data_IF_896189743622
#
_entry.id   IF_896189743622
#
_cell.length_a   1.000
_cell.length_b   1.000
_cell.length_c   1.000
_cell.angle_alpha   90.00
_cell.angle_beta   90.00
_cell.angle_gamma   90.00
#
_symmetry.space_group_name_H-M   'P 1'
#
loop_
_entity.id
_entity.type
_entity.pdbx_description
1 polymer ?
#
# COMPACT_ATOMS: atom_id res chain seq x y z
N UNK A 1 -29.51 34.53 -5.44
CA UNK A 1 -28.90 34.95 -6.83
C UNK A 1 -28.60 36.24 -6.44
N UNK A 2 -26.90 36.51 -6.62
CA UNK A 2 -26.34 37.63 -6.26
C UNK A 2 -25.28 37.75 -7.30
N UNK A 3 -24.64 39.03 -7.39
CA UNK A 3 -23.78 39.15 -8.89
C UNK A 3 -22.24 39.30 -8.31
N UNK A 4 -21.13 38.87 -9.01
CA UNK A 4 -20.10 38.78 -8.94
C UNK A 4 -19.12 39.72 -9.86
N UNK A 5 -17.96 39.91 -9.81
CA UNK A 5 -17.04 40.89 -10.14
C UNK A 5 -17.15 42.02 -11.12
N UNK A 6 -17.60 42.83 -9.74
CA UNK A 6 -17.92 44.14 -10.10
C UNK A 6 -17.45 45.25 -8.95
N UNK A 7 -16.92 46.39 -9.50
CA UNK A 7 -16.05 47.56 -9.48
C UNK A 7 -17.04 48.18 -8.30
N UNK A 8 -16.46 48.60 -7.16
CA UNK A 8 -17.66 49.18 -5.78
C UNK A 8 -18.92 48.99 -5.41
N UNK A 9 -19.31 49.67 -6.08
CA UNK A 9 -21.12 49.71 -5.91
C UNK A 9 -22.31 49.63 -7.42
N UNK A 10 -21.23 49.49 -8.35
CA UNK A 10 -21.86 49.34 -9.80
C UNK A 10 -22.65 47.88 -10.24
N UNK A 11 -23.23 47.44 -9.55
CA UNK A 11 -23.45 46.19 -9.82
C UNK A 11 -24.03 45.89 -11.02
N UNK A 12 -24.41 46.96 -12.08
CA UNK A 12 -24.35 46.84 -13.52
C UNK A 12 -23.27 46.37 -14.05
N UNK A 13 -22.20 46.69 -13.49
CA UNK A 13 -20.81 45.62 -14.68
C UNK A 13 -20.11 44.22 -14.03
N UNK A 14 -21.32 43.82 -13.06
CA UNK A 14 -20.80 42.38 -12.92
C UNK A 14 -20.64 41.82 -14.09
N UNK A 15 -19.78 40.66 -13.66
CA UNK A 15 -19.45 39.58 -15.42
C UNK A 15 -19.76 37.89 -14.31
N UNK A 16 -20.26 38.31 -13.40
CA UNK A 16 -20.45 37.04 -13.20
C UNK A 16 -22.11 36.80 -12.12
N UNK A 17 -22.54 35.13 -12.36
CA UNK A 17 -24.03 35.39 -11.84
C UNK A 17 -23.42 34.13 -11.12
N UNK A 18 -23.82 34.31 -9.35
CA UNK A 18 -23.96 33.35 -8.65
C UNK A 18 -25.29 33.26 -8.16
N UNK A 19 -26.01 31.62 -8.00
CA UNK A 19 -26.93 30.73 -7.70
C UNK A 19 -26.32 29.66 -6.71
N UNK A 20 -27.21 29.94 -5.49
CA UNK A 20 -26.76 28.94 -4.32
C UNK A 20 -28.14 28.83 -3.94
N UNK A 21 -28.25 27.42 -4.12
CA UNK A 21 -29.43 26.64 -3.47
C UNK A 21 -28.96 25.89 -2.01
N UNK A 22 -29.78 26.17 -1.22
CA UNK A 22 -29.00 26.15 0.47
C UNK A 22 -30.34 25.02 0.76
N UNK A 23 -29.77 23.37 1.04
CA UNK A 23 -30.11 22.27 1.37
C UNK A 23 -30.17 21.95 2.73
N UNK A 24 -31.33 21.79 3.30
CA UNK A 24 -31.58 21.55 5.03
C UNK A 24 -30.56 20.40 5.05
N UNK A 25 -29.12 20.33 5.98
CA UNK A 25 -28.15 19.53 6.64
C UNK A 25 -29.35 18.79 7.97
N UNK A 26 -29.56 17.63 7.92
CA UNK A 26 -29.70 17.03 9.03
C UNK A 26 -28.98 15.74 9.54
N UNK A 27 -28.97 15.11 10.82
CA UNK A 27 -28.25 14.39 11.58
C UNK A 27 -28.99 12.81 10.74
N UNK A 28 -30.08 12.77 10.51
CA UNK A 28 -30.85 11.57 10.49
C UNK A 28 -30.44 10.82 8.80
N UNK A 29 -30.20 9.99 8.73
CA UNK A 29 -29.03 9.29 8.01
C UNK A 29 -29.89 9.04 6.33
N UNK A 30 -31.44 8.77 6.58
CA UNK A 30 -32.25 9.04 5.47
C UNK A 30 -32.53 10.27 4.92
N UNK A 31 -32.81 11.47 5.50
CA UNK A 31 -32.85 12.78 4.98
C UNK A 31 -31.26 12.79 4.58
N UNK A 32 -30.49 12.95 4.86
CA UNK A 32 -29.12 13.01 4.21
C UNK A 32 -29.30 12.00 2.85
N UNK A 33 -29.19 10.72 2.92
CA UNK A 33 -29.75 9.94 1.59
C UNK A 33 -30.35 10.94 0.57
N UNK A 34 -31.83 10.97 0.66
CA UNK A 34 -32.61 11.42 0.10
C UNK A 34 -31.78 13.37 -0.58
N UNK A 35 -30.79 14.03 -0.11
CA UNK A 35 -30.38 15.41 -0.04
C UNK A 35 -29.45 14.83 -1.21
N UNK A 36 -28.21 13.90 -0.70
CA UNK A 36 -27.64 13.60 -1.53
C UNK A 36 -27.92 12.64 -2.94
N UNK A 37 -29.37 12.11 -3.38
CA UNK A 37 -29.75 11.64 -4.43
C UNK A 37 -30.21 12.72 -4.96
N UNK A 38 -30.82 13.75 -4.68
CA UNK A 38 -31.31 15.17 -5.37
C UNK A 38 -29.90 15.64 -5.87
N UNK A 39 -28.83 15.90 -5.06
CA UNK A 39 -27.72 16.40 -5.32
C UNK A 39 -26.89 15.46 -6.77
N UNK A 40 -26.92 14.55 -6.40
CA UNK A 40 -26.40 13.46 -7.30
C UNK A 40 -27.36 13.84 -9.52
N UNK A 41 -28.71 13.86 -9.31
CA UNK A 41 -29.37 14.48 -10.43
C UNK A 41 -28.91 15.78 -10.89
N UNK A 42 -28.97 16.93 -9.37
CA UNK A 42 -28.61 18.04 -9.68
C UNK A 42 -27.29 17.79 -10.66
N UNK A 43 -26.55 17.62 -10.57
CA UNK A 43 -24.94 17.32 -11.04
C UNK A 43 -24.59 16.45 -12.57
N UNK A 44 -25.90 15.83 -12.32
CA UNK A 44 -25.61 15.04 -13.94
C UNK A 44 -26.61 16.08 -14.76
N UNK A 45 -27.80 16.69 -14.50
CA UNK A 45 -28.35 17.93 -15.00
C UNK A 45 -27.37 18.81 -15.79
N UNK A 46 -26.99 19.34 -14.96
CA UNK A 46 -25.75 20.28 -15.04
C UNK A 46 -24.90 20.25 -15.78
N UNK A 47 -23.90 18.89 -15.89
CA UNK A 47 -23.06 18.28 -16.11
C UNK A 47 -23.66 18.26 -17.76
N UNK A 48 -24.89 17.27 -18.31
CA UNK A 48 -25.65 17.17 -19.47
C UNK A 48 -26.00 18.33 -20.19
N UNK A 49 -26.44 19.71 -19.27
CA UNK A 49 -26.59 20.39 -19.98
C UNK A 49 -25.24 21.29 -20.30
N UNK A 50 -24.03 21.49 -19.44
CA UNK A 50 -23.34 22.11 -19.59
C UNK A 50 -22.28 21.45 -21.17
N UNK A 51 -22.56 19.97 -21.17
CA UNK A 51 -21.92 19.31 -22.22
C UNK A 51 -22.79 19.43 -23.83
N UNK A 52 -24.52 19.59 -23.33
CA UNK A 52 -25.03 19.90 -24.75
C UNK A 52 -24.68 21.41 -25.07
N UNK A 53 -24.52 22.37 -23.93
CA UNK A 53 -24.16 23.12 -24.60
C UNK A 53 -22.83 23.71 -25.20
N UNK A 54 -22.14 23.07 -24.94
CA UNK A 54 -20.56 22.92 -25.33
C UNK A 54 -20.58 22.46 -26.68
N UNK A 55 -21.48 21.24 -27.04
CA UNK A 55 -21.61 20.60 -28.71
C UNK A 55 -22.28 21.51 -29.17
N UNK A 56 -23.37 22.18 -29.24
CA UNK A 56 -23.64 23.28 -30.02
C UNK A 56 -23.46 24.46 -30.31
N UNK A 57 -22.11 24.57 -29.45
CA UNK A 57 -20.88 25.52 -29.35
C UNK A 57 -20.10 25.68 -30.49
N UNK A 58 -19.69 24.07 -30.11
CA UNK A 58 -18.75 23.45 -31.44
C UNK A 58 -18.93 22.71 -32.98
N UNK A 59 -20.33 22.96 -33.04
CA UNK A 59 -20.98 22.20 -34.26
C UNK A 59 -21.34 23.42 -34.60
N UNK A 60 -21.17 24.66 -34.37
CA UNK A 60 -21.40 26.43 -35.55
C UNK A 60 -23.03 26.70 -35.00
N UNK A 61 -23.30 25.81 -34.17
CA UNK A 61 -25.22 26.21 -33.90
C UNK A 61 -25.33 27.18 -32.63
N UNK A 62 -24.91 28.52 -33.07
CA UNK A 62 -24.92 29.39 -32.02
C UNK A 62 -26.55 30.02 -31.78
N UNK A 63 -26.90 30.13 -32.81
CA UNK A 63 -28.58 30.16 -32.14
C UNK A 63 -28.99 29.51 -31.43
N UNK A 64 -28.31 28.22 -31.04
CA UNK A 64 -29.50 27.13 -30.52
C UNK A 64 -28.63 27.20 -28.51
N UNK A 65 -27.52 28.35 -29.12
CA UNK A 65 -26.42 27.43 -27.47
C UNK A 65 -26.57 28.81 -27.11
N UNK A 66 -26.61 28.91 -25.56
CA UNK A 66 -26.60 29.29 -24.51
C UNK A 66 -24.70 30.56 -24.77
N UNK A 67 -24.72 31.58 -24.81
CA UNK A 67 -23.31 32.29 -24.65
C UNK A 67 -22.90 32.50 -23.14
N UNK A 68 -23.32 31.89 -22.40
CA UNK A 68 -22.55 31.80 -21.05
C UNK A 68 -21.88 30.19 -20.39
N UNK A 69 -20.68 30.19 -19.93
CA UNK A 69 -20.15 29.36 -19.17
C UNK A 69 -20.78 29.22 -17.79
N UNK A 70 -21.41 27.82 -17.30
CA UNK A 70 -21.75 27.27 -16.20
C UNK A 70 -20.39 26.74 -15.27
N UNK A 71 -20.34 27.43 -14.08
CA UNK A 71 -19.87 26.57 -13.20
C UNK A 71 -20.34 25.97 -12.18
N UNK A 72 -20.04 24.75 -12.02
CA UNK A 72 -21.60 23.88 -10.38
C UNK A 72 -20.79 23.56 -9.75
N UNK A 73 -21.16 22.85 -8.53
CA UNK A 73 -20.49 22.42 -7.17
C UNK A 73 -21.70 21.94 -6.39
N UNK A 74 -21.28 20.76 -6.03
CA UNK A 74 -22.55 20.56 -4.84
C UNK A 74 -21.88 20.10 -3.61
N UNK A 75 -22.36 19.98 -2.53
CA UNK A 75 -21.61 19.36 -1.24
C UNK A 75 -21.51 18.08 -1.32
N UNK A 76 -21.69 17.04 -2.52
CA UNK A 76 -20.86 15.59 -2.06
C UNK A 76 -20.01 15.73 -3.51
N UNK A 77 -19.75 16.59 -3.97
CA UNK A 77 -18.86 16.57 -5.62
C UNK A 77 -17.54 16.65 -5.17
N UNK A 78 -16.85 16.80 -3.95
CA UNK A 78 -15.72 15.95 -3.62
C UNK A 78 -15.63 14.79 -3.65
N UNK A 79 -16.36 14.07 -2.73
CA UNK A 79 -16.65 13.27 -2.49
C UNK A 79 -16.67 12.37 -3.72
N UNK A 80 -17.17 12.34 -4.53
CA UNK A 80 -17.75 11.99 -5.81
C UNK A 80 -16.86 11.90 -6.54
N UNK A 81 -15.81 13.36 -6.71
CA UNK A 81 -14.38 13.42 -7.36
C UNK A 81 -13.07 12.76 -6.72
N UNK A 82 -13.30 12.57 -5.19
CA UNK A 82 -12.48 11.80 -5.06
C UNK A 82 -11.90 10.24 -4.98
N UNK A 83 -13.75 9.56 -4.93
CA UNK A 83 -13.67 8.07 -5.21
C UNK A 83 -13.49 8.01 -6.53
N UNK A 84 -13.68 9.19 -7.56
CA UNK A 84 -13.29 8.65 -8.63
C UNK A 84 -11.73 8.78 -9.15
N UNK A 85 -10.98 9.64 -9.09
CA UNK A 85 -9.78 9.54 -8.75
C UNK A 85 -8.73 8.44 -7.83
N UNK A 86 -9.52 8.17 -6.80
CA UNK A 86 -8.85 6.82 -6.04
C UNK A 86 -9.10 5.49 -7.07
N UNK A 87 -10.31 5.47 -8.11
CA UNK A 87 -10.42 4.52 -8.76
C UNK A 87 -9.47 4.14 -9.72
N UNK A 88 -9.11 5.32 -10.31
CA UNK A 88 -8.17 5.21 -11.62
C UNK A 88 -6.72 5.03 -10.63
N UNK A 89 -6.25 5.40 -9.44
CA UNK A 89 -5.01 5.14 -9.01
C UNK A 89 -4.97 3.91 -8.58
N UNK A 90 -5.93 2.96 -8.28
CA UNK A 90 -5.88 1.44 -7.59
C UNK A 90 -5.03 0.88 -8.81
N UNK A 91 -5.34 0.60 -10.32
CA UNK A 91 -4.75 -0.08 -11.27
C UNK A 91 -3.14 0.51 -11.32
N UNK A 92 -2.38 1.49 -11.02
CA UNK A 92 -1.36 1.79 -10.77
C UNK A 92 -0.55 1.36 -9.69
N UNK A 93 -1.22 1.23 -8.93
CA UNK A 93 -0.54 1.15 -7.55
C UNK A 93 -0.58 -0.66 -7.72
N UNK A 94 -1.93 -1.34 -7.92
CA UNK A 94 -1.19 -2.81 -8.56
C UNK A 94 0.01 -3.16 -9.05
N UNK A 95 -0.31 -2.10 -10.08
CA UNK A 95 1.04 -3.09 -11.27
C UNK A 95 2.45 -1.99 -10.38
N UNK A 96 2.75 -1.03 -9.58
CA UNK A 96 3.83 -0.81 -8.67
C UNK A 96 4.12 -1.56 -7.92
N UNK A 97 3.09 -2.42 -7.59
CA UNK A 97 4.03 -3.22 -6.00
C UNK A 97 3.89 -4.95 -7.05
N UNK A 98 3.22 -5.26 -8.10
CA UNK A 98 3.62 -6.43 -8.35
C UNK A 98 5.10 -5.66 -8.93
N UNK A 99 5.81 -4.91 -9.22
CA UNK A 99 7.14 -4.94 -10.42
C UNK A 99 7.95 -4.72 -8.88
N UNK A 100 7.53 -3.86 -7.72
CA UNK A 100 7.99 -4.12 -6.32
C UNK A 100 8.77 -5.57 -6.00
N UNK A 101 7.31 -5.86 -5.68
CA UNK A 101 7.35 -7.48 -5.29
C UNK A 101 8.48 -8.68 -5.92
N UNK A 102 8.47 -8.24 -7.77
CA UNK A 102 9.20 -9.02 -8.26
C UNK A 102 10.93 -8.51 -7.77
N UNK A 103 11.23 -7.43 -8.06
CA UNK A 103 11.96 -6.67 -7.46
C UNK A 103 13.17 -6.74 -6.80
N UNK A 104 12.49 -7.10 -5.43
CA UNK A 104 12.73 -7.59 -4.12
C UNK A 104 13.01 -9.18 -4.30
N UNK A 105 11.86 -9.93 -4.88
CA UNK A 105 12.08 -11.13 -4.78
C UNK A 105 13.37 -11.79 -5.77
N UNK A 106 13.61 -11.12 -6.99
CA UNK A 106 14.96 -11.21 -7.71
C UNK A 106 16.33 -10.87 -7.15
N UNK A 107 16.47 -9.64 -6.08
CA UNK A 107 17.07 -9.17 -5.33
C UNK A 107 17.41 -9.85 -4.45
N UNK A 108 16.74 -10.23 -3.52
CA UNK A 108 16.94 -11.35 -2.70
C UNK A 108 17.81 -13.00 -2.79
N UNK A 109 16.97 -13.28 -3.89
CA UNK A 109 17.14 -14.64 -4.81
C UNK A 109 18.69 -13.89 -5.33
N UNK A 110 19.85 -14.59 -4.87
CA UNK A 110 21.27 -13.82 -5.11
C UNK A 110 21.56 -14.98 -6.45
N UNK A 111 21.26 -14.64 -7.59
CA UNK A 111 22.28 -15.75 -8.75
C UNK A 111 23.44 -15.61 -8.39
N UNK A 112 24.01 -16.67 -8.04
CA UNK A 112 25.42 -16.62 -8.05
C UNK A 112 26.08 -16.85 -9.56
N UNK A 113 25.73 -17.82 -9.99
CA UNK A 113 25.92 -18.53 -11.42
C UNK A 113 24.74 -19.31 -12.23
N UNK A 114 24.91 -19.05 -13.65
CA UNK A 114 24.04 -19.63 -14.66
C UNK A 114 24.13 -21.04 -14.47
N UNK A 115 24.98 -21.76 -14.27
CA UNK A 115 25.15 -23.30 -14.08
C UNK A 115 24.67 -24.00 -13.01
N UNK A 116 24.32 -23.59 -11.70
CA UNK A 116 23.87 -23.56 -10.72
C UNK A 116 22.36 -23.05 -9.86
N UNK A 117 21.66 -22.32 -11.61
CA UNK A 117 20.45 -21.54 -11.27
C UNK A 117 19.42 -22.17 -10.63
N UNK A 118 19.57 -23.57 -10.88
CA UNK A 118 17.94 -24.06 -10.40
C UNK A 118 17.92 -24.60 -8.61
N UNK A 119 19.32 -24.78 -8.35
CA UNK A 119 19.87 -25.01 -6.44
C UNK A 119 20.16 -24.01 -5.93
N UNK A 120 21.00 -22.75 -6.61
CA UNK A 120 21.03 -21.77 -5.67
C UNK A 120 19.72 -20.60 -5.53
N UNK A 121 18.91 -21.22 -6.51
CA UNK A 121 17.94 -20.15 -6.46
C UNK A 121 16.87 -19.65 -5.20
N UNK A 122 17.44 -18.81 -4.63
CA UNK A 122 16.65 -18.89 -3.32
C UNK A 122 15.72 -17.78 -3.32
N UNK A 123 14.85 -17.41 -5.07
CA UNK A 123 13.62 -17.28 -4.88
C UNK A 123 12.68 -17.50 -3.98
N UNK A 124 12.68 -18.60 -3.24
CA UNK A 124 11.56 -19.19 -2.58
C UNK A 124 11.63 -18.70 -1.07
N UNK A 125 12.80 -18.52 -0.44
CA UNK A 125 13.20 -17.53 0.54
C UNK A 125 12.84 -16.48 0.46
N UNK A 126 13.20 -15.40 -0.75
CA UNK A 126 12.39 -14.33 -0.92
C UNK A 126 10.90 -13.94 -1.26
N UNK A 127 10.67 -14.89 -1.89
CA UNK A 127 9.38 -14.95 -2.19
C UNK A 127 8.38 -15.41 -0.95
N UNK A 128 8.90 -15.73 0.09
CA UNK A 128 8.10 -16.70 1.69
C UNK A 128 8.20 -15.51 2.36
N UNK A 129 9.54 -14.52 2.39
CA UNK A 129 9.55 -13.41 2.93
C UNK A 129 9.39 -12.27 2.89
N UNK A 130 8.46 -12.19 2.06
CA UNK A 130 7.52 -10.85 1.22
C UNK A 130 6.16 -11.47 1.54
N UNK A 131 6.11 -12.85 1.76
CA UNK A 131 5.09 -13.25 1.72
C UNK A 131 4.45 -13.05 3.34
N UNK A 132 5.46 -13.28 4.31
CA UNK A 132 5.55 -12.83 5.50
C UNK A 132 4.48 -11.43 5.84
N UNK A 133 5.40 -10.69 5.60
CA UNK A 133 5.84 -9.13 5.57
C UNK A 133 3.93 -8.63 4.97
N UNK A 134 3.44 -9.00 3.82
CA UNK A 134 2.23 -9.06 3.33
C UNK A 134 0.98 -9.69 4.59
N UNK A 135 1.72 -10.59 5.25
CA UNK A 135 0.61 -11.32 5.70
C UNK A 135 0.50 -10.55 6.81
N UNK A 136 1.74 -9.41 8.11
CA UNK A 136 1.75 -8.79 8.84
C UNK A 136 0.93 -7.68 8.59
N UNK A 137 1.41 -7.34 7.69
CA UNK A 137 -0.41 -5.70 7.33
C UNK A 137 -1.44 -6.40 7.45
N UNK A 138 -1.69 -7.25 6.55
CA UNK A 138 -3.22 -7.91 6.32
C UNK A 138 -3.65 -8.45 7.50
N UNK A 139 -2.82 -8.80 8.65
CA UNK A 139 -3.25 -9.26 10.36
C UNK A 139 -3.13 -7.99 10.90
N UNK A 140 -2.42 -6.98 10.93
CA UNK A 140 -2.70 -5.79 11.33
C UNK A 140 -3.93 -5.39 11.24
N UNK A 141 -4.41 -4.95 9.63
CA UNK A 141 -5.73 -4.44 9.43
C UNK A 141 -7.01 -4.94 9.94
N UNK A 142 -6.51 -6.44 9.79
CA UNK A 142 -7.71 -7.20 10.22
C UNK A 142 -7.92 -7.29 11.64
N UNK A 143 -7.06 -7.04 12.38
CA UNK A 143 -6.89 -6.19 14.01
C UNK A 143 -7.69 -5.45 14.42
N UNK A 144 -7.36 -4.03 13.35
CA UNK A 144 -8.32 -2.89 13.68
C UNK A 144 -9.27 -2.94 13.16
N UNK A 145 -9.92 -3.14 11.84
CA UNK A 145 -11.08 -3.57 11.85
C UNK A 145 -12.12 -4.53 12.68
N UNK A 146 -11.60 -5.85 13.04
CA UNK A 146 -12.28 -6.70 14.07
C UNK A 146 -12.68 -5.45 15.43
N UNK A 147 -11.44 -4.45 15.43
CA UNK A 147 -11.76 -3.34 16.96
C UNK A 147 -12.85 -2.31 16.33
N UNK A 148 -13.10 -2.22 15.19
CA UNK A 148 -14.13 -0.69 14.44
C UNK A 148 -13.72 -0.17 13.84
N UNK A 149 -12.29 0.30 13.78
CA UNK A 149 -11.52 1.14 13.54
C UNK A 149 -11.39 1.81 12.07
N UNK A 150 -12.24 2.30 11.52
CA UNK A 150 -12.04 2.55 9.96
C UNK A 150 -10.75 2.71 9.02
N UNK A 151 -10.33 2.29 8.08
CA UNK A 151 -9.18 2.20 7.73
C UNK A 151 -9.29 3.55 6.35
N UNK A 152 -8.62 4.15 6.22
CA UNK A 152 -8.46 5.34 5.28
C UNK A 152 -7.46 4.68 3.86
N UNK A 153 -7.81 5.59 3.11
CA UNK A 153 -6.87 5.00 1.87
C UNK A 153 -5.62 5.20 2.32
N UNK A 154 -5.10 6.45 2.65
CA UNK A 154 -3.67 6.26 3.19
C UNK A 154 -2.82 4.76 3.29
N UNK A 155 -3.82 4.40 4.04
CA UNK A 155 -3.29 3.37 5.07
C UNK A 155 -3.04 2.43 4.26
N UNK A 156 -4.12 1.95 3.50
CA UNK A 156 -3.53 0.64 2.21
C UNK A 156 -2.67 0.84 1.13
N UNK A 157 -2.65 2.44 0.96
CA UNK A 157 -1.23 2.78 -0.06
C UNK A 157 -0.06 2.78 0.77
N UNK A 158 0.35 3.45 2.13
CA UNK A 158 1.64 3.70 2.50
C UNK A 158 2.36 2.62 3.59
N UNK A 159 1.15 2.11 4.36
CA UNK A 159 2.01 1.15 4.99
C UNK A 159 2.48 0.01 4.48
N UNK A 160 1.57 -0.69 3.45
CA UNK A 160 2.53 -1.96 2.73
C UNK A 160 3.88 -1.87 2.46
N UNK A 161 3.77 -0.74 2.03
CA UNK A 161 5.31 0.04 1.41
C UNK A 161 6.19 0.19 2.69
N UNK A 162 6.11 0.60 3.22
CA UNK A 162 6.73 0.97 4.35
C UNK A 162 7.66 -0.70 5.34
N UNK A 163 6.02 -1.26 5.54
CA UNK A 163 6.48 -2.70 6.29
C UNK A 163 7.22 -3.18 5.64
N UNK A 164 7.13 -3.31 4.02
CA UNK A 164 7.86 -3.96 3.63
C UNK A 164 9.21 -3.81 3.14
N UNK A 165 10.27 -1.86 3.40
CA UNK A 165 10.95 -1.30 3.61
C UNK A 165 11.81 -2.01 4.69
N UNK A 166 11.05 -2.38 5.93
CA UNK A 166 11.67 -2.33 7.07
C UNK A 166 12.06 -4.08 7.08
N UNK A 167 10.42 -4.70 6.45
CA UNK A 167 10.86 -6.28 6.77
C UNK A 167 11.76 -6.92 5.72
N UNK A 168 12.06 -6.04 4.66
CA UNK A 168 13.19 -6.58 3.68
C UNK A 168 14.16 -6.42 4.21
N UNK A 169 14.45 -5.26 4.73
CA UNK A 169 15.90 -5.18 5.50
C UNK A 169 16.38 -5.75 6.52
N UNK A 170 15.47 -6.21 7.41
CA UNK A 170 15.82 -7.54 8.68
C UNK A 170 15.92 -8.60 7.63
N UNK A 171 15.48 -9.02 6.84
CA UNK A 171 15.32 -10.47 5.98
C UNK A 171 17.12 -10.53 5.66
N UNK A 172 17.16 -9.12 4.97
CA UNK A 172 18.25 -8.99 4.00
C UNK A 172 19.50 -9.48 5.00
N UNK A 173 19.57 -8.59 6.05
CA UNK A 173 20.29 -8.80 7.17
C UNK A 173 20.56 -10.04 7.49
N UNK A 174 19.71 -10.96 8.17
CA UNK A 174 19.38 -12.68 8.56
C UNK A 174 20.19 -13.41 6.91
N UNK A 175 19.49 -13.13 6.32
CA UNK A 175 20.54 -13.80 5.19
C UNK A 175 21.74 -13.77 4.78
N UNK A 176 21.99 -12.84 4.61
CA UNK A 176 23.73 -12.42 4.37
C UNK A 176 24.50 -12.77 5.74
N UNK A 177 24.17 -12.49 7.11
CA UNK A 177 24.90 -12.96 7.68
C UNK A 177 24.64 -14.67 7.83
N UNK A 178 23.54 -14.78 7.73
CA UNK A 178 24.09 -16.42 7.31
C UNK A 178 24.42 -17.22 6.51
N UNK A 179 25.06 -16.87 5.30
CA UNK A 179 25.04 -17.51 4.05
C UNK A 179 26.93 -16.46 4.53
N UNK A 180 27.44 -15.76 5.42
CA UNK A 180 28.89 -15.13 5.52
C UNK A 180 29.50 -16.44 6.29
N UNK A 181 28.09 -16.95 7.41
CA UNK A 181 28.96 -18.20 8.43
C UNK A 181 29.00 -19.32 8.09
N UNK A 182 28.85 -19.36 6.43
CA UNK A 182 28.47 -20.91 6.05
C UNK A 182 30.43 -20.72 5.18
N UNK A 183 31.31 -19.46 5.84
CA UNK A 183 32.23 -19.98 5.16
C UNK A 183 33.48 -19.76 6.65
N UNK A 184 32.88 -19.72 7.55
CA UNK A 184 33.37 -19.93 9.19
C UNK A 184 33.11 -21.32 9.25
N UNK A 185 33.34 -22.13 8.55
CA UNK A 185 33.88 -23.68 9.25
C UNK A 185 32.52 -24.38 10.30
N UNK A 186 30.97 -24.19 10.24
CA UNK A 186 29.92 -24.80 11.22
C UNK A 186 30.01 -26.04 10.27
N UNK A 187 30.05 -27.36 11.56
CA UNK A 187 29.60 -28.55 10.73
C UNK A 187 28.18 -28.64 10.69
N UNK A 188 27.17 -27.81 11.16
CA UNK A 188 25.94 -28.21 11.07
C UNK A 188 24.95 -26.76 10.53
N UNK A 189 24.23 -27.00 9.91
CA UNK A 189 22.87 -25.96 9.12
C UNK A 189 22.70 -24.99 10.73
N UNK A 190 21.61 -26.02 11.46
CA UNK A 190 21.52 -25.80 12.54
C UNK A 190 22.28 -24.87 13.76
N UNK A 191 23.80 -25.01 13.91
CA UNK A 191 24.50 -24.53 14.31
C UNK A 191 24.59 -23.31 13.80
N UNK A 192 25.22 -23.16 12.63
CA UNK A 192 25.02 -22.06 11.90
C UNK A 192 23.84 -21.17 12.02
N UNK A 193 22.85 -21.49 12.17
CA UNK A 193 21.77 -20.56 12.31
C UNK A 193 21.07 -20.10 13.69
N UNK A 194 21.61 -20.86 14.38
CA UNK A 194 21.26 -20.48 15.81
C UNK A 194 22.65 -19.24 16.12
N UNK A 195 23.96 -19.62 15.58
CA UNK A 195 24.85 -18.54 15.47
C UNK A 195 24.71 -16.99 15.15
N UNK A 196 24.30 -17.47 13.79
CA UNK A 196 23.58 -16.30 13.01
C UNK A 196 22.42 -15.38 13.53
N UNK A 197 21.86 -16.11 14.30
CA UNK A 197 20.71 -14.89 15.38
C UNK A 197 20.97 -14.89 16.50
N UNK A 198 21.87 -15.28 17.03
CA UNK A 198 22.75 -14.87 18.03
C UNK A 198 23.68 -13.61 17.66
N UNK A 199 24.08 -13.50 16.71
CA UNK A 199 24.94 -12.76 16.28
C UNK A 199 23.98 -11.32 15.88
N UNK A 200 22.70 -11.01 15.10
CA UNK A 200 22.06 -10.38 14.94
C UNK A 200 20.84 -10.50 15.00
N UNK A 201 20.13 -11.03 16.12
CA UNK A 201 18.65 -11.33 16.75
C UNK A 201 18.53 -9.82 17.72
N UNK A 202 19.76 -9.59 18.52
CA UNK A 202 19.45 -8.71 19.64
C UNK A 202 19.58 -6.85 18.81
N UNK A 203 19.94 -6.71 17.56
CA UNK A 203 20.16 -5.28 16.56
C UNK A 203 18.78 -5.59 15.91
N UNK A 204 18.15 -6.71 15.83
CA UNK A 204 16.87 -6.77 14.90
C UNK A 204 15.75 -6.26 16.24
N UNK A 205 15.78 -6.88 17.46
CA UNK A 205 14.71 -6.88 18.21
C UNK A 205 15.12 -5.70 18.79
N UNK A 206 16.36 -4.37 18.55
CA UNK A 206 15.91 -3.23 18.53
C UNK A 206 15.55 -2.28 17.80
N UNK A 207 15.81 -2.62 16.85
CA UNK A 207 15.33 -1.67 15.80
C UNK A 207 14.21 -1.72 15.23
N UNK A 208 13.00 -3.04 15.47
CA UNK A 208 11.44 -3.30 15.59
C UNK A 208 10.97 -2.98 16.78
N UNK A 209 11.82 -2.74 17.69
CA UNK A 209 11.19 -2.32 18.95
C UNK A 209 11.18 -0.65 18.82
N UNK A 210 12.56 -0.02 18.53
CA UNK A 210 12.22 1.32 18.67
C UNK A 210 11.18 1.94 16.97
N UNK A 211 11.30 1.33 15.92
CA UNK A 211 10.35 1.92 15.29
C UNK A 211 9.11 1.48 15.47
N UNK A 212 8.31 -0.12 16.30
CA UNK A 212 7.41 0.22 17.01
C UNK A 212 7.07 1.48 18.24
N UNK A 213 7.89 1.77 18.54
CA UNK A 213 7.51 2.64 19.65
C UNK A 213 7.82 4.14 18.96
N UNK A 214 8.43 4.24 18.02
CA UNK A 214 8.34 5.62 17.27
C UNK A 214 6.84 5.60 16.55
N UNK A 215 6.20 4.68 15.98
CA UNK A 215 4.92 4.83 15.52
C UNK A 215 3.71 4.49 17.11
N UNK A 216 3.95 4.29 17.68
CA UNK A 216 3.20 4.11 18.96
C UNK A 216 3.41 5.70 19.36
N UNK A 217 4.53 6.34 19.53
CA UNK A 217 4.34 7.71 19.66
C UNK A 217 3.88 8.77 18.87
N UNK A 218 3.76 8.23 17.52
CA UNK A 218 3.38 8.79 16.23
C UNK A 218 1.57 8.82 16.47
N UNK A 219 1.32 7.69 17.55
CA UNK A 219 0.17 7.71 17.78
C UNK A 219 -0.68 8.60 18.79
N UNK A 220 -0.13 9.38 19.69
CA UNK A 220 -0.44 10.92 20.47
C UNK A 220 -0.64 12.31 19.69
N UNK A 221 -0.35 12.26 18.20
CA UNK A 221 -0.19 13.19 17.70
C UNK A 221 -1.68 14.08 17.10
N UNK A 222 -1.96 15.22 17.65
CA UNK A 222 -3.58 15.17 17.58
C UNK A 222 -4.70 15.12 16.32
N UNK A 223 -4.06 14.88 15.21
CA UNK A 223 -4.83 14.84 13.72
C UNK A 223 -5.01 13.44 13.67
N UNK A 224 -6.14 12.78 13.83
CA UNK A 224 -6.48 11.44 13.86
C UNK A 224 -5.97 10.84 12.57
N UNK A 225 -6.16 11.36 11.63
CA UNK A 225 -5.89 10.44 9.98
C UNK A 225 -3.90 9.94 10.44
N UNK A 226 -3.55 10.45 11.23
CA UNK A 226 -2.00 10.53 11.50
C UNK A 226 -2.09 9.25 12.80
N UNK A 227 -3.05 9.17 13.54
CA UNK A 227 -3.21 8.65 14.89
C UNK A 227 -3.64 7.44 14.26
N UNK A 228 -4.68 7.16 13.46
CA UNK A 228 -4.70 5.97 13.09
C UNK A 228 -4.00 5.11 11.74
N UNK A 229 -3.46 5.69 11.35
CA UNK A 229 -2.21 5.67 10.64
C UNK A 229 -1.26 5.19 11.65
N UNK A 230 -0.46 5.51 12.36
CA UNK A 230 0.83 5.01 13.36
C UNK A 230 0.06 3.82 13.98
N UNK A 231 -0.81 3.80 14.86
CA UNK A 231 -1.44 2.59 14.83
C UNK A 231 -1.62 1.46 14.57
N UNK A 232 -1.53 1.47 12.84
CA UNK A 232 -1.97 0.28 11.88
C UNK A 232 -0.46 0.14 11.41
N UNK A 233 0.63 0.86 11.63
CA UNK A 233 2.06 0.92 11.39
C UNK A 233 2.15 0.12 12.49
N UNK A 234 2.08 0.64 13.72
CA UNK A 234 2.65 -0.13 14.90
C UNK A 234 2.33 -1.72 15.05
N UNK A 235 1.12 -2.02 14.58
CA UNK A 235 0.73 -3.52 14.79
C UNK A 235 1.35 -4.16 13.86
N UNK A 236 1.80 -3.66 12.59
CA UNK A 236 2.16 -4.06 11.18
C UNK A 236 3.35 -4.36 11.74
N UNK A 237 4.52 -3.53 11.93
CA UNK A 237 5.79 -4.01 12.49
C UNK A 237 5.92 -4.56 13.46
N UNK A 238 5.07 -5.00 14.39
CA UNK A 238 5.08 -5.55 15.52
C UNK A 238 4.75 -6.78 15.04
N UNK A 239 3.57 -7.14 14.73
CA UNK A 239 3.19 -8.44 14.06
C UNK A 239 4.45 -9.16 12.95
N UNK A 240 5.09 -7.87 12.04
CA UNK A 240 6.20 -8.22 11.52
C UNK A 240 6.93 -8.75 11.75
N UNK A 241 7.65 -8.39 13.16
CA UNK A 241 8.74 -8.87 13.50
C UNK A 241 8.39 -9.86 14.40
N UNK A 242 7.23 -10.39 15.23
CA UNK A 242 7.04 -11.57 15.16
C UNK A 242 6.99 -12.92 14.66
N UNK A 243 6.44 -12.55 13.33
CA UNK A 243 6.55 -13.46 11.71
C UNK A 243 8.15 -13.94 11.50
N UNK A 244 8.59 -12.60 11.27
CA UNK A 244 10.18 -12.84 10.98
C UNK A 244 11.35 -13.56 11.72
N UNK A 245 10.82 -13.28 13.38
CA UNK A 245 11.84 -14.34 14.23
C UNK A 245 11.46 -15.59 14.43
N UNK A 246 10.06 -16.02 14.07
CA UNK A 246 10.03 -16.93 14.71
C UNK A 246 9.34 -18.06 13.24
N UNK A 247 8.40 -17.86 12.25
CA UNK A 247 8.37 -18.30 11.33
C UNK A 247 9.33 -18.08 10.01
N UNK A 248 9.76 -17.03 9.95
CA UNK A 248 11.24 -16.69 8.31
C UNK A 248 12.13 -17.55 8.82
N UNK A 249 12.81 -17.32 10.72
CA UNK A 249 13.68 -18.10 11.21
C UNK A 249 13.60 -19.84 10.80
N UNK A 250 12.16 -20.36 10.86
CA UNK A 250 11.98 -21.37 11.01
C UNK A 250 12.12 -21.98 9.14
N UNK A 251 11.58 -21.07 8.53
CA UNK A 251 11.74 -21.40 7.06
C UNK A 251 13.37 -21.47 6.65
N UNK A 252 14.06 -20.53 6.80
CA UNK A 252 15.55 -20.32 6.95
C UNK A 252 16.19 -21.72 7.36
N UNK A 253 15.43 -22.71 8.55
CA UNK A 253 16.15 -23.85 9.18
C UNK A 253 15.43 -24.73 7.88
N UNK A 254 14.62 -24.99 7.71
CA UNK A 254 14.58 -25.82 6.29
C UNK A 254 14.99 -26.49 5.15
N UNK A 255 15.10 -23.98 4.96
CA UNK A 255 16.03 -24.39 3.42
C UNK A 255 17.87 -24.97 3.68
N UNK A 256 18.41 -24.15 4.59
CA UNK A 256 19.40 -24.77 4.91
C UNK A 256 19.72 -26.44 5.07
N UNK A 257 18.94 -26.70 5.72
CA UNK A 257 18.84 -28.47 5.35
C UNK A 257 18.44 -29.15 4.08
N UNK A 258 17.29 -28.13 3.20
CA UNK A 258 17.59 -28.84 1.86
C UNK A 258 18.99 -28.16 1.20
N UNK A 259 19.26 -27.33 1.15
CA UNK A 259 21.08 -26.47 0.84
C UNK A 259 21.67 -27.74 1.26
N UNK A 260 21.75 -28.20 2.47
CA UNK A 260 22.58 -29.57 2.74
C UNK A 260 22.98 -31.12 1.92
N UNK A 261 21.27 -30.65 1.65
CA UNK A 261 21.10 -32.39 0.84
C UNK A 261 21.11 -32.27 -0.85
N UNK A 262 21.56 -30.97 -1.13
CA UNK A 262 21.71 -30.72 -2.63
C UNK A 262 20.16 -30.82 -3.66
N UNK A 263 19.27 -30.84 -2.95
CA UNK A 263 17.94 -30.55 -3.64
C UNK A 263 17.41 -29.48 -4.13
N UNK A 264 16.53 -29.57 -5.28
CA UNK A 264 16.72 -28.10 -6.13
C UNK A 264 15.76 -27.38 -5.14
N UNK A 265 15.15 -26.07 -5.70
CA UNK A 265 14.21 -24.88 -5.24
C UNK A 265 12.79 -25.39 -5.26
N UNK A 266 12.40 -25.61 -6.43
CA UNK A 266 11.22 -25.34 -7.26
C UNK A 266 10.32 -27.15 -7.04
N UNK A 267 11.24 -27.68 -7.15
CA UNK A 267 11.41 -29.09 -7.69
C UNK A 267 11.70 -30.46 -6.78
N UNK A 268 10.84 -30.15 -5.11
CA UNK A 268 11.61 -30.95 -3.85
C UNK A 268 11.66 -32.43 -4.10
N UNK A 269 10.94 -33.14 -5.64
CA UNK A 269 11.42 -34.56 -5.43
C UNK A 269 12.14 -34.94 -6.04
N UNK A 270 12.96 -34.54 -6.96
CA UNK A 270 13.83 -35.24 -7.97
C UNK A 270 15.37 -34.64 -7.47
N UNK A 271 16.24 -35.53 -6.41
CA UNK A 271 17.77 -36.01 -6.08
C UNK A 271 18.11 -35.41 -7.74
N UNK A 272 19.24 -34.65 -7.83
CA UNK A 272 20.08 -34.56 -8.83
C UNK A 272 21.47 -35.70 -8.53
N UNK A 273 21.17 -36.30 -9.26
CA UNK A 273 22.36 -37.25 -9.20
C UNK A 273 23.85 -36.64 -9.50
N UNK A 274 24.65 -36.02 -8.76
CA UNK A 274 26.03 -35.16 -9.15
C UNK A 274 26.53 -36.75 -9.23
N UNK A 275 26.92 -36.80 -10.46
CA UNK A 275 28.05 -37.93 -11.03
C UNK A 275 29.52 -36.86 -10.92
N UNK A 276 30.04 -37.40 -9.62
CA UNK A 276 31.45 -36.74 -9.76
C UNK A 276 32.09 -37.60 -10.64
N UNK A 277 32.52 -37.03 -11.43
CA UNK A 277 33.75 -37.35 -12.69
C UNK A 277 35.21 -36.78 -12.21
N UNK A 278 35.29 -37.79 -11.67
CA UNK A 278 37.25 -37.50 -10.89
C UNK A 278 38.15 -36.17 -12.03
#
# INVERSE_FOLDING_TARGET
MVLGNYTDTVYANATALVITIVIENSNDPEKIRLAEAWEKVFLDFMKNFTETQKTLRDSGKWNESANFTVFYSAERSIQDELNRQSRSDILTIVISYTIMFLYVTLTLGHIRSWRTFLIDLKISVGFIGVLFVLLSVMSSIGFYSYCGIAGTLIIFEVIPFLVLAVGVDNIFIIVQHFEKAKTEEYQSSNMRLATTISRVGPSILLTATSESIAFLVGSLTPMPAVQIFSLYAFMAVFIGFLLQITCFVSVLAIDARRQDADRPDLFCCLPMNVSNNS
#
